data_IF_118185113998
#
_entry.id   IF_118185113998
#
_cell.length_a   1.000
_cell.length_b   1.000
_cell.length_c   1.000
_cell.angle_alpha   90.00
_cell.angle_beta   90.00
_cell.angle_gamma   90.00
#
_symmetry.space_group_name_H-M   'P 1'
#
loop_
_entity.id
_entity.type
_entity.pdbx_description
1 polymer ?
#
# COMPACT_ATOMS: atom_id res chain seq x y z
N UNK A 1 25.97 20.25 -10.74
CA UNK A 1 24.39 19.96 -11.95
C UNK A 1 24.11 18.82 -11.29
N UNK A 2 24.64 17.26 -11.80
CA UNK A 2 24.42 16.30 -11.99
C UNK A 2 23.75 15.83 -10.26
N UNK A 3 24.82 16.29 -9.39
CA UNK A 3 24.19 15.92 -8.45
C UNK A 3 22.98 16.57 -7.59
N UNK A 4 22.97 18.00 -7.81
CA UNK A 4 21.35 18.39 -7.63
C UNK A 4 20.28 17.74 -8.08
N UNK A 5 20.29 17.67 -9.47
CA UNK A 5 19.42 17.07 -9.99
C UNK A 5 18.78 15.26 -10.00
N UNK A 6 20.17 14.72 -9.55
CA UNK A 6 20.14 13.49 -8.83
C UNK A 6 19.24 13.06 -7.36
N UNK A 7 19.94 14.33 -6.93
CA UNK A 7 19.89 14.67 -5.14
C UNK A 7 18.15 14.92 -4.66
N UNK A 8 18.01 15.97 -5.99
CA UNK A 8 16.63 16.44 -5.97
C UNK A 8 15.46 15.06 -6.41
N UNK A 9 15.58 14.63 -7.24
CA UNK A 9 15.01 13.41 -8.11
C UNK A 9 14.99 12.32 -7.05
N UNK A 10 15.45 11.58 -6.35
CA UNK A 10 15.42 10.69 -5.32
C UNK A 10 14.85 11.63 -3.60
N UNK A 11 15.15 12.97 -3.40
CA UNK A 11 14.16 12.88 -2.16
C UNK A 11 12.91 13.11 -2.27
N UNK A 12 13.02 13.32 -3.73
CA UNK A 12 11.24 13.35 -4.51
C UNK A 12 10.61 12.39 -4.62
N UNK A 13 11.54 11.13 -5.04
CA UNK A 13 10.93 9.72 -5.05
C UNK A 13 10.61 9.29 -3.97
N UNK A 14 10.99 9.39 -2.76
CA UNK A 14 11.11 9.10 -1.36
C UNK A 14 9.96 9.35 -0.78
N UNK A 15 9.74 10.87 -1.03
CA UNK A 15 8.70 11.94 -0.32
C UNK A 15 7.33 11.62 -1.37
N UNK A 16 7.36 11.26 -2.34
CA UNK A 16 6.30 11.47 -3.41
C UNK A 16 5.63 9.68 -3.44
N UNK A 17 6.17 8.78 -3.42
CA UNK A 17 5.78 7.50 -3.09
C UNK A 17 5.06 7.50 -1.95
N UNK A 18 5.52 7.69 -1.00
CA UNK A 18 5.42 7.25 0.48
C UNK A 18 3.65 8.60 0.63
N UNK A 19 3.80 9.61 0.20
CA UNK A 19 2.83 10.44 -0.10
C UNK A 19 1.00 9.54 -0.97
N UNK A 20 1.59 9.46 -1.85
CA UNK A 20 0.26 9.15 -2.63
C UNK A 20 0.19 7.76 -2.23
N UNK A 21 1.29 6.49 -1.74
CA UNK A 21 1.06 5.24 -1.52
C UNK A 21 -0.32 5.64 -0.15
N UNK A 22 0.43 6.53 0.52
CA UNK A 22 -1.01 6.85 2.15
C UNK A 22 -1.96 7.16 1.65
N UNK A 23 -2.16 8.09 0.47
CA UNK A 23 -3.15 8.55 -0.03
C UNK A 23 -4.21 7.56 -0.37
N UNK A 24 -3.70 6.69 -1.53
CA UNK A 24 -4.46 5.63 -2.10
C UNK A 24 -4.91 4.91 -1.14
N UNK A 25 -3.91 3.87 0.03
CA UNK A 25 -4.34 3.53 1.11
C UNK A 25 -5.62 4.04 1.79
N UNK A 26 -5.86 5.12 2.00
CA UNK A 26 -7.10 5.20 2.88
C UNK A 26 -8.02 5.88 2.16
N UNK A 27 -7.65 6.11 0.30
CA UNK A 27 -9.22 6.13 -0.73
C UNK A 27 -9.42 5.22 -0.73
N UNK A 28 -9.31 4.08 -0.56
CA UNK A 28 -9.34 2.88 -1.04
C UNK A 28 -9.33 2.00 -0.01
N UNK A 29 -9.49 2.18 1.22
CA UNK A 29 -9.56 1.46 2.84
C UNK A 29 -11.07 0.52 2.80
N UNK A 30 -10.46 -0.72 2.70
CA UNK A 30 -11.63 -1.97 2.85
C UNK A 30 -11.68 -2.47 1.62
N UNK A 31 -11.09 -1.97 0.40
CA UNK A 31 -11.30 -2.58 -0.50
C UNK A 31 -9.57 -3.57 -1.12
N UNK A 32 -8.76 -2.82 -0.55
CA UNK A 32 -7.12 -3.74 -1.04
C UNK A 32 -7.18 -4.84 -0.56
N UNK A 33 -6.67 -5.69 -0.56
CA UNK A 33 -6.22 -7.11 -0.12
C UNK A 33 -5.86 -7.01 0.84
N UNK A 34 -4.93 -6.36 1.24
CA UNK A 34 -4.10 -6.53 2.80
C UNK A 34 -5.50 -6.33 3.20
N UNK A 35 -6.24 -5.27 3.59
CA UNK A 35 -7.53 -5.15 4.27
C UNK A 35 -8.80 -5.79 4.22
N UNK A 36 -8.83 -6.78 3.48
CA UNK A 36 -9.96 -8.31 3.53
C UNK A 36 -8.66 -9.40 3.25
N UNK A 37 -7.52 -9.86 3.08
CA UNK A 37 -7.22 -11.29 3.00
C UNK A 37 -7.61 -11.78 4.19
N UNK A 38 -7.26 -11.69 5.40
CA UNK A 38 -7.79 -12.32 6.39
C UNK A 38 -9.09 -13.28 6.35
N UNK A 39 -10.02 -12.66 5.76
CA UNK A 39 -11.79 -13.43 5.54
C UNK A 39 -11.27 -14.17 4.24
N UNK A 40 -10.17 -14.70 3.77
CA UNK A 40 -9.94 -16.01 2.71
C UNK A 40 -8.72 -16.51 2.97
N UNK A 41 -7.70 -16.15 3.80
CA UNK A 41 -6.97 -17.15 4.03
C UNK A 41 -7.01 -17.42 5.21
N UNK A 42 -7.92 -17.01 6.19
CA UNK A 42 -7.83 -17.40 7.91
C UNK A 42 -9.68 -17.81 8.04
N UNK A 43 -10.09 -17.17 6.91
CA UNK A 43 -11.86 -17.98 7.02
C UNK A 43 -11.94 -19.04 6.28
N UNK A 44 -11.06 -19.73 5.81
CA UNK A 44 -10.84 -20.84 4.89
C UNK A 44 -10.61 -21.79 5.53
N UNK A 45 -10.95 -22.07 6.95
CA UNK A 45 -10.91 -22.96 8.08
C UNK A 45 -12.20 -23.34 8.88
N UNK A 46 -12.90 -22.03 8.82
CA UNK A 46 -14.07 -22.19 9.57
C UNK A 46 -15.62 -22.09 9.16
N UNK A 47 -15.67 -21.79 7.62
CA UNK A 47 -16.51 -21.66 7.04
C UNK A 47 -17.08 -23.27 6.10
N UNK A 48 -16.06 -24.05 6.36
CA UNK A 48 -16.56 -25.86 6.58
C UNK A 48 -16.82 -26.68 7.50
N UNK A 49 -17.20 -26.29 8.44
CA UNK A 49 -17.69 -26.71 9.81
C UNK A 49 -19.32 -26.63 9.84
N UNK A 50 -20.35 -25.90 8.32
CA UNK A 50 -21.84 -26.88 8.39
C UNK A 50 -22.19 -27.53 7.40
#
# INVERSE_FOLDING_TARGET
MLVAVFGAGFAFEVGFNNGINKWWDNHNRGRQWKDIRSKYVEGGGDEDEE
#
